data_IF_928905185824
#
_entry.id   IF_928905185824
#
_cell.length_a   1.000
_cell.length_b   1.000
_cell.length_c   1.000
_cell.angle_alpha   90.00
_cell.angle_beta   90.00
_cell.angle_gamma   90.00
#
_symmetry.space_group_name_H-M   'P 1'
#
loop_
_entity.id
_entity.type
_entity.pdbx_description
1 polymer ?
#
# COMPACT_ATOMS: atom_id res chain seq x y z
N UNK A 1 5.41 31.66 11.30
CA UNK A 1 5.48 29.78 11.68
C UNK A 1 4.08 29.41 10.45
N UNK A 2 4.51 28.54 9.64
CA UNK A 2 3.76 28.18 8.60
C UNK A 2 3.37 26.75 9.83
N UNK A 3 2.15 26.85 9.90
CA UNK A 3 1.41 25.44 10.61
C UNK A 3 1.04 24.35 9.22
N UNK A 4 1.74 23.40 9.08
CA UNK A 4 1.38 22.29 8.36
C UNK A 4 0.20 21.68 9.14
N UNK A 5 -1.14 21.94 8.10
CA UNK A 5 -2.15 21.41 8.31
C UNK A 5 -2.02 20.15 8.51
N UNK A 6 -2.01 19.26 9.73
CA UNK A 6 -2.24 18.09 10.01
C UNK A 6 -3.09 17.05 8.36
N UNK A 7 -2.37 16.50 7.50
CA UNK A 7 -3.02 15.74 7.01
C UNK A 7 -3.51 14.86 7.34
N UNK A 8 -4.85 14.51 7.38
CA UNK A 8 -5.76 13.56 7.75
C UNK A 8 -4.86 12.34 7.49
N UNK A 9 -4.82 11.32 8.45
CA UNK A 9 -4.15 9.49 7.93
C UNK A 9 -4.81 9.40 6.31
N UNK A 10 -5.93 9.42 5.91
CA UNK A 10 -6.82 9.58 4.85
C UNK A 10 -6.29 9.81 4.03
N UNK A 11 -5.39 10.93 3.92
CA UNK A 11 -4.88 11.22 2.41
C UNK A 11 -3.42 10.85 2.70
N UNK A 12 -2.91 10.77 3.81
CA UNK A 12 -1.65 10.58 3.61
C UNK A 12 -1.17 9.21 3.15
N UNK A 13 -2.47 8.83 3.07
CA UNK A 13 -2.65 7.22 2.51
C UNK A 13 -2.74 7.16 0.80
N UNK A 14 -3.24 8.59 0.49
CA UNK A 14 -3.35 8.58 -1.01
C UNK A 14 -2.07 8.08 -1.67
N UNK A 15 -0.96 8.97 -1.74
CA UNK A 15 0.26 8.35 -2.21
C UNK A 15 1.31 7.84 -0.73
N UNK A 16 1.89 6.65 -0.59
CA UNK A 16 2.67 6.27 0.18
C UNK A 16 3.82 5.47 -0.40
N UNK A 17 5.22 5.55 -0.37
CA UNK A 17 6.15 4.57 -0.55
C UNK A 17 6.48 3.75 0.78
N UNK A 18 6.76 2.51 0.21
CA UNK A 18 7.80 1.41 1.38
C UNK A 18 9.30 1.70 0.75
N UNK A 19 10.44 1.64 1.50
CA UNK A 19 11.62 1.63 1.34
C UNK A 19 12.15 0.46 2.20
N UNK A 20 12.42 -0.45 1.77
CA UNK A 20 13.09 -2.09 2.06
C UNK A 20 12.12 -2.85 1.50
N UNK A 21 10.94 -2.58 0.65
CA UNK A 21 9.31 -3.38 0.73
C UNK A 21 10.02 -4.67 0.69
N UNK A 22 10.91 -5.32 -0.21
CA UNK A 22 10.39 -6.37 -0.16
C UNK A 22 11.35 -7.27 1.09
N UNK A 23 11.95 -6.10 2.23
CA UNK A 23 12.10 -7.38 3.35
C UNK A 23 10.84 -7.73 4.12
N UNK A 24 11.05 -8.63 5.32
CA UNK A 24 10.37 -9.06 5.98
C UNK A 24 9.13 -8.37 6.90
N UNK A 25 9.88 -7.20 7.37
CA UNK A 25 8.71 -5.87 7.52
C UNK A 25 8.16 -5.12 6.51
N UNK A 26 8.73 -4.99 5.61
CA UNK A 26 8.57 -4.12 4.28
C UNK A 26 7.06 -5.06 3.75
N UNK A 27 7.30 -6.40 3.64
CA UNK A 27 6.28 -6.61 2.73
C UNK A 27 4.77 -7.03 3.63
N UNK A 28 5.24 -7.05 4.61
CA UNK A 28 3.93 -6.68 5.47
C UNK A 28 3.08 -5.42 5.85
N UNK A 29 3.74 -4.66 5.85
CA UNK A 29 3.48 -2.86 5.40
C UNK A 29 2.89 -3.02 4.26
N UNK A 30 3.37 -3.52 3.21
CA UNK A 30 2.79 -2.97 1.94
C UNK A 30 1.76 -3.70 1.81
N UNK A 31 1.49 -5.01 2.21
CA UNK A 31 0.05 -5.47 2.01
C UNK A 31 -0.67 -4.90 2.87
N UNK A 32 -0.53 -4.63 4.19
CA UNK A 32 -1.52 -3.77 5.47
C UNK A 32 -1.71 -2.49 4.11
N UNK A 33 -1.09 -1.37 4.03
CA UNK A 33 -1.13 -0.39 3.05
C UNK A 33 -2.10 -0.59 1.99
N UNK A 34 -1.76 -1.44 0.96
CA UNK A 34 -2.39 -1.72 0.24
C UNK A 34 -3.82 -2.38 0.23
N UNK A 35 -4.30 -3.05 1.51
CA UNK A 35 -5.01 -3.16 1.91
C UNK A 35 -6.27 -2.09 2.69
N UNK A 36 -5.82 -0.90 3.43
CA UNK A 36 -6.27 -0.32 3.37
C UNK A 36 -6.87 1.04 2.83
N UNK A 37 -5.91 0.77 1.67
CA UNK A 37 -5.94 1.71 0.41
C UNK A 37 -7.19 1.53 -0.60
N UNK A 38 -7.22 -0.06 -0.34
CA UNK A 38 -8.75 -0.65 -1.06
C UNK A 38 -9.78 -0.06 -0.46
N UNK A 39 -9.77 -0.32 0.70
CA UNK A 39 -11.07 -0.01 1.72
C UNK A 39 -11.28 1.15 1.39
N UNK A 40 -10.21 2.24 1.84
CA UNK A 40 -10.51 3.81 1.61
C UNK A 40 -10.88 4.10 0.29
N UNK A 41 -10.37 3.32 -0.74
CA UNK A 41 -11.08 3.29 -2.17
C UNK A 41 -12.68 3.05 -2.45
N UNK A 42 -12.80 1.66 -2.18
CA UNK A 42 -14.09 0.93 -1.95
C UNK A 42 -15.30 1.77 -1.10
N UNK A 43 -14.88 2.50 0.11
CA UNK A 43 -15.84 3.39 0.74
C UNK A 43 -15.71 4.39 -0.02
N UNK A 44 -15.04 5.00 -1.00
CA UNK A 44 -15.33 6.59 -1.97
C UNK A 44 -15.88 6.41 -2.99
N UNK A 45 -15.79 4.96 -3.72
CA UNK A 45 -15.86 4.88 -4.79
C UNK A 45 -17.34 3.82 -5.23
N UNK A 46 -16.96 3.00 -4.86
CA UNK A 46 -17.61 1.88 -4.98
C UNK A 46 -16.93 0.31 -5.39
N UNK A 47 -15.52 1.28 -5.76
CA UNK A 47 -14.84 0.04 -6.70
C UNK A 47 -13.30 0.34 -5.94
N UNK A 48 -12.52 -0.51 -6.48
CA UNK A 48 -10.81 -0.13 -6.31
C UNK A 48 -10.38 -0.17 -7.86
N UNK A 49 -9.02 0.30 -7.57
CA UNK A 49 -7.97 0.09 -8.59
C UNK A 49 -8.07 1.31 -9.62
N UNK A 50 -9.12 2.38 -9.31
CA UNK A 50 -9.23 3.76 -10.14
C UNK A 50 -7.97 4.46 -10.48
N UNK A 51 -7.19 4.05 -9.71
CA UNK A 51 -5.51 4.78 -9.33
C UNK A 51 -5.77 6.16 -8.80
N UNK A 52 -6.77 6.37 -7.95
CA UNK A 52 -6.87 7.17 -6.85
C UNK A 52 -5.93 6.80 -5.59
N UNK A 53 -5.34 5.51 -5.55
CA UNK A 53 -4.64 5.58 -4.16
C UNK A 53 -3.23 4.78 -4.79
N UNK A 54 -2.26 5.25 -4.50
CA UNK A 54 -0.78 4.70 -4.88
C UNK A 54 -0.07 4.37 -3.93
N UNK A 55 0.71 3.09 -4.12
CA UNK A 55 1.56 2.87 -3.43
C UNK A 55 2.89 2.08 -4.32
N UNK A 56 3.59 2.80 -3.99
CA UNK A 56 5.15 2.79 -4.30
C UNK A 56 6.11 2.18 -3.66
N UNK A 57 6.89 0.78 -3.88
CA UNK A 57 7.74 0.16 -3.30
C UNK A 57 8.92 -0.14 -3.85
N UNK A 58 9.86 0.24 -3.11
CA UNK A 58 10.99 0.35 -3.13
C UNK A 58 12.47 -0.60 -2.33
N UNK A 59 13.57 -1.10 -3.20
CA UNK A 59 14.03 -1.97 -2.38
C UNK A 59 15.20 -2.36 -3.62
N UNK A 60 16.24 -2.61 -2.89
CA UNK A 60 17.46 -2.92 -3.70
C UNK A 60 17.02 -3.95 -4.04
N UNK A 61 16.52 -5.05 -4.09
CA UNK A 61 16.50 -6.43 -4.51
C UNK A 61 15.75 -6.59 -5.87
N UNK A 62 15.69 -6.57 -6.89
CA UNK A 62 14.60 -6.78 -7.86
C UNK A 62 13.90 -8.42 -7.62
N UNK A 63 14.70 -9.44 -7.51
CA UNK A 63 14.24 -10.42 -7.06
C UNK A 63 13.45 -10.53 -5.84
N UNK A 64 13.60 -9.54 -5.08
CA UNK A 64 12.91 -9.43 -3.63
C UNK A 64 11.46 -8.53 -4.30
N UNK A 65 11.61 -7.57 -4.84
CA UNK A 65 10.04 -6.74 -5.61
C UNK A 65 9.85 -8.36 -6.37
N UNK A 66 10.24 -8.86 -6.93
CA UNK A 66 9.23 -10.01 -7.81
C UNK A 66 8.35 -11.02 -7.01
N UNK A 67 9.16 -11.25 -6.16
CA UNK A 67 8.57 -12.08 -5.00
C UNK A 67 7.25 -11.52 -4.47
N UNK A 68 7.93 -9.84 -4.23
CA UNK A 68 6.53 -9.08 -3.05
C UNK A 68 5.74 -9.38 -4.09
N UNK A 69 5.54 -8.85 -5.21
CA UNK A 69 4.47 -8.73 -6.24
C UNK A 69 3.58 -9.65 -6.74
N UNK A 70 4.52 -10.91 -6.75
CA UNK A 70 3.35 -12.48 -6.59
C UNK A 70 3.19 -12.55 -5.24
N UNK A 71 3.05 -12.02 -4.18
CA UNK A 71 2.91 -12.45 -3.18
C UNK A 71 1.42 -11.42 -2.62
N UNK A 72 1.62 -9.74 -3.06
CA UNK A 72 0.56 -8.73 -2.99
C UNK A 72 -0.65 -9.13 -4.41
N UNK A 73 -0.40 -9.82 -5.27
CA UNK A 73 -1.30 -10.49 -6.15
C UNK A 73 -1.96 -11.78 -5.80
N UNK A 74 -1.61 -12.26 -4.61
CA UNK A 74 -2.43 -13.63 -4.33
C UNK A 74 -3.62 -13.05 -3.81
N UNK A 75 -5.33 -13.38 -4.08
CA UNK A 75 -6.18 -13.34 -3.23
C UNK A 75 -5.92 -13.91 -2.07
N UNK A 76 -5.78 -12.94 -1.13
CA UNK A 76 -6.28 -13.50 0.52
C UNK A 76 -7.87 -14.31 0.63
N UNK A 77 -7.66 -15.80 0.27
CA UNK A 77 -8.47 -16.85 0.49
C UNK A 77 -8.22 -17.59 1.74
N UNK A 78 -7.40 -17.15 2.60
CA UNK A 78 -6.88 -17.81 3.82
C UNK A 78 -7.28 -16.99 5.22
N UNK A 79 -7.79 -16.25 5.32
CA UNK A 79 -8.86 -16.16 5.88
C UNK A 79 -10.15 -16.12 6.17
N UNK A 80 -10.88 -17.42 5.93
CA UNK A 80 -12.50 -17.78 6.52
C UNK A 80 -12.17 -18.68 7.60
#
# INVERSE_FOLDING_TARGET
MTTHPATSLDEALRDVAVVGAAGKMGSGISLLLLQEQARLEAEATGAVGSGRYRITLIDSSEEGLDGLRKYLKKPNNQIR
#
